data_IF_739973970620
#
_entry.id   IF_739973970620
#
_cell.length_a   1.000
_cell.length_b   1.000
_cell.length_c   1.000
_cell.angle_alpha   90.00
_cell.angle_beta   90.00
_cell.angle_gamma   90.00
#
_symmetry.space_group_name_H-M   'P 1'
#
loop_
_entity.id
_entity.type
_entity.pdbx_description
1 polymer ?
#
# COMPACT_ATOMS: atom_id res chain seq x y z
N UNK A 1 -8.47 15.76 -23.36
CA UNK A 1 -9.07 14.24 -22.51
C UNK A 1 -8.28 13.06 -22.31
N UNK A 2 -7.81 13.34 -21.07
CA UNK A 2 -6.52 12.40 -20.84
C UNK A 2 -7.45 11.31 -20.45
N UNK A 3 -7.59 10.05 -20.49
CA UNK A 3 -8.34 9.01 -20.26
C UNK A 3 -7.77 8.29 -19.00
N UNK A 4 -8.35 7.47 -18.17
CA UNK A 4 -8.12 6.92 -16.69
C UNK A 4 -6.86 6.23 -16.97
N UNK A 5 -6.07 6.88 -16.00
CA UNK A 5 -4.90 6.28 -15.69
C UNK A 5 -5.05 4.67 -15.18
N UNK A 6 -4.23 3.75 -15.85
CA UNK A 6 -4.05 1.94 -15.79
C UNK A 6 -3.30 1.81 -14.22
N UNK A 7 -4.06 1.09 -13.52
CA UNK A 7 -3.14 1.02 -11.74
C UNK A 7 -2.82 -0.51 -11.71
N UNK A 8 -1.46 -0.62 -11.60
CA UNK A 8 -1.40 -2.21 -10.89
C UNK A 8 -0.92 -1.86 -9.04
N UNK A 9 -1.72 -2.90 -8.23
CA UNK A 9 -1.57 -2.53 -6.63
C UNK A 9 -1.14 -3.95 -6.46
N UNK A 10 0.07 -4.10 -5.50
CA UNK A 10 0.94 -5.10 -5.43
C UNK A 10 0.17 -4.99 -3.87
N UNK A 11 0.09 -5.91 -2.77
CA UNK A 11 -0.34 -6.02 -1.68
C UNK A 11 -2.01 -5.65 -1.48
N UNK A 12 -2.60 -5.77 -2.59
CA UNK A 12 -3.71 -5.80 -2.66
C UNK A 12 -5.07 -5.98 -1.60
N UNK A 13 -4.88 -7.22 -1.14
CA UNK A 13 -5.50 -7.82 0.16
C UNK A 13 -4.79 -7.70 1.67
N UNK A 14 -3.80 -6.48 1.45
CA UNK A 14 -4.04 -6.36 2.74
C UNK A 14 -4.47 -5.10 3.74
N UNK A 15 -4.29 -4.67 4.88
CA UNK A 15 -5.38 -3.67 5.72
C UNK A 15 -5.30 -2.79 4.91
N UNK A 16 -4.26 -1.84 4.18
CA UNK A 16 -4.64 -0.31 3.35
C UNK A 16 -5.29 -1.02 1.78
N UNK A 17 -4.10 -2.12 1.44
CA UNK A 17 -4.35 -2.61 0.16
C UNK A 17 -5.58 -2.54 -0.50
N UNK A 18 -6.33 -3.12 0.28
CA UNK A 18 -7.90 -3.32 -0.33
C UNK A 18 -8.87 -2.15 -0.40
N UNK A 19 -8.42 -0.83 0.64
CA UNK A 19 -8.93 0.23 0.13
C UNK A 19 -8.52 1.75 -0.59
N UNK A 20 -7.00 0.94 -1.27
CA UNK A 20 -6.53 1.51 -2.16
C UNK A 20 -7.04 1.02 -3.62
N UNK A 21 -7.23 -0.42 -3.64
CA UNK A 21 -7.87 -1.01 -4.80
C UNK A 21 -9.27 -0.58 -4.99
N UNK A 22 -10.17 0.06 -3.74
CA UNK A 22 -11.77 0.44 -3.67
C UNK A 22 -11.68 1.62 -4.28
N UNK A 23 -11.03 2.60 -3.87
CA UNK A 23 -10.52 4.08 -4.20
C UNK A 23 -10.20 4.13 -5.50
N UNK A 24 -9.18 3.14 -6.12
CA UNK A 24 -9.11 3.23 -7.52
C UNK A 24 -10.30 3.24 -8.22
N UNK A 25 -10.86 1.90 -8.07
CA UNK A 25 -12.15 1.82 -9.19
C UNK A 25 -13.05 2.80 -8.79
N UNK A 26 -13.48 3.52 -7.45
CA UNK A 26 -14.32 4.40 -7.13
C UNK A 26 -14.01 5.67 -7.85
N UNK A 27 -12.62 5.97 -8.48
CA UNK A 27 -12.38 7.34 -8.73
C UNK A 27 -12.14 6.95 -10.64
N UNK A 28 -12.44 5.65 -11.32
CA UNK A 28 -13.03 5.20 -12.47
C UNK A 28 -11.64 4.70 -12.83
N UNK A 29 -10.49 4.84 -12.44
CA UNK A 29 -8.94 3.82 -12.83
C UNK A 29 -9.44 2.58 -13.09
N UNK A 30 -9.27 1.67 -14.59
CA UNK A 30 -8.81 0.22 -14.46
C UNK A 30 -8.02 -0.18 -13.78
N UNK A 31 -8.20 -1.23 -12.90
CA UNK A 31 -7.47 -1.60 -11.86
C UNK A 31 -6.70 -3.10 -12.07
N UNK A 32 -5.63 -3.41 -11.87
CA UNK A 32 -5.01 -4.37 -11.79
C UNK A 32 -4.31 -5.02 -10.26
N UNK A 33 -4.52 -6.36 -9.84
CA UNK A 33 -3.96 -6.62 -8.45
C UNK A 33 -3.08 -7.72 -8.37
N UNK A 34 -2.00 -7.65 -8.03
CA UNK A 34 -1.11 -8.98 -8.09
C UNK A 34 -1.29 -9.60 -6.46
N UNK A 35 -1.55 -10.57 -6.64
CA UNK A 35 -2.34 -11.82 -5.76
C UNK A 35 -1.35 -12.90 -5.55
N UNK A 36 -0.49 -13.64 -4.29
CA UNK A 36 0.30 -14.75 -4.55
C UNK A 36 -1.04 -15.97 -4.59
N UNK A 37 -0.09 -17.02 -4.90
CA UNK A 37 -0.98 -18.46 -5.62
C UNK A 37 -1.91 -19.12 -4.14
N UNK A 38 -1.50 -18.79 -2.63
CA UNK A 38 -1.09 -19.31 -1.45
C UNK A 38 -2.19 -18.42 -1.00
N UNK A 39 -2.34 -16.97 -1.23
CA UNK A 39 -3.32 -15.98 -1.03
C UNK A 39 -4.42 -16.31 -1.77
N UNK A 40 -4.55 -16.33 -2.89
CA UNK A 40 -5.84 -16.64 -3.44
C UNK A 40 -6.42 -18.30 -3.19
N UNK A 41 -5.71 -18.80 -2.73
CA UNK A 41 -5.78 -20.69 -2.48
C UNK A 41 -6.26 -20.51 -1.25
N UNK A 42 -6.76 -19.41 -0.36
CA UNK A 42 -6.77 -19.01 1.41
C UNK A 42 -8.37 -19.57 1.30
N UNK A 43 -8.92 -20.75 2.25
CA UNK A 43 -9.91 -20.71 2.71
C UNK A 43 -10.57 -19.69 3.59
N UNK A 44 -9.73 -18.70 4.60
CA UNK A 44 -10.71 -17.44 5.18
C UNK A 44 -11.64 -17.15 4.43
N UNK A 45 -12.99 -16.99 5.56
CA UNK A 45 -13.98 -16.34 5.16
C UNK A 45 -13.42 -14.78 4.69
N UNK A 46 -12.98 -14.21 5.28
CA UNK A 46 -12.70 -12.61 4.73
C UNK A 46 -12.06 -12.02 3.37
N UNK A 47 -10.96 -13.27 2.84
CA UNK A 47 -9.96 -13.65 1.78
C UNK A 47 -11.61 -13.73 0.81
N UNK A 48 -12.38 -14.34 0.80
CA UNK A 48 -13.12 -14.77 -0.05
C UNK A 48 -13.89 -13.94 -0.48
N UNK A 49 -14.81 -13.27 0.95
CA UNK A 49 -15.47 -12.10 0.55
C UNK A 49 -14.82 -11.25 -0.48
N UNK A 50 -13.26 -11.18 0.08
CA UNK A 50 -13.15 -9.60 -0.80
C UNK A 50 -12.46 -10.21 -2.23
N UNK A 51 -12.50 -11.29 -2.24
CA UNK A 51 -12.30 -11.95 -3.84
C UNK A 51 -12.92 -11.88 -4.41
N UNK A 52 -14.35 -11.86 -4.03
CA UNK A 52 -15.83 -11.59 -4.38
C UNK A 52 -16.36 -10.29 -4.86
N UNK A 53 -15.57 -9.25 -4.02
CA UNK A 53 -15.82 -8.00 -4.13
C UNK A 53 -14.92 -7.44 -5.29
N UNK A 54 -13.43 -8.14 -5.37
CA UNK A 54 -12.56 -7.86 -6.44
C UNK A 54 -13.30 -8.01 -7.90
N UNK A 55 -13.79 -8.91 -7.58
CA UNK A 55 -14.82 -9.72 -9.14
C UNK A 55 -15.76 -8.67 -9.60
N UNK A 56 -16.94 -8.33 -8.45
CA UNK A 56 -17.94 -7.31 -8.88
C UNK A 56 -17.82 -5.88 -9.03
N UNK A 57 -16.25 -5.79 -8.52
CA UNK A 57 -16.34 -4.24 -9.00
C UNK A 57 -15.48 -4.23 -10.16
N UNK A 58 -15.39 -5.49 -10.77
CA UNK A 58 -14.36 -5.52 -11.73
C UNK A 58 -12.47 -5.34 -12.10
N UNK A 59 -12.09 -5.41 -10.68
CA UNK A 59 -10.31 -5.70 -10.58
C UNK A 59 -10.39 -6.70 -11.14
N UNK A 60 -9.07 -6.17 -11.84
CA UNK A 60 -8.18 -7.76 -13.02
C UNK A 60 -7.39 -8.38 -12.19
N UNK A 61 -7.33 -9.92 -11.33
CA UNK A 61 -6.97 -10.13 -10.59
C UNK A 61 -5.40 -11.28 -11.62
N UNK A 62 -4.09 -10.84 -11.31
CA UNK A 62 -3.16 -11.50 -11.38
C UNK A 62 -2.83 -12.58 -10.51
N UNK A 63 -3.00 -13.72 -10.73
CA UNK A 63 -2.04 -14.44 -9.67
C UNK A 63 -0.86 -14.55 -10.72
N UNK A 64 0.62 -14.36 -8.87
CA UNK A 64 2.28 -14.25 -9.18
C UNK A 64 2.69 -13.97 -7.92
N UNK A 65 3.76 -13.75 -7.91
CA UNK A 65 5.09 -13.44 -6.66
C UNK A 65 5.73 -12.51 -7.28
N UNK A 66 6.02 -12.12 -6.16
CA UNK A 66 7.26 -10.76 -6.06
C UNK A 66 8.89 -11.75 -6.99
N UNK A 67 8.86 -12.77 -6.66
CA UNK A 67 10.23 -13.56 -7.39
C UNK A 67 9.74 -13.65 -8.55
N UNK A 68 8.77 -13.57 -9.17
CA UNK A 68 8.70 -13.92 -10.80
C UNK A 68 8.86 -12.39 -11.43
N UNK A 69 10.00 -11.77 -11.83
CA UNK A 69 10.55 -11.23 -12.44
C UNK A 69 9.82 -11.00 -13.87
N UNK A 70 9.82 -11.97 -14.57
CA UNK A 70 9.00 -11.44 -16.19
C UNK A 70 7.61 -11.59 -15.90
N UNK A 71 6.78 -11.58 -14.95
CA UNK A 71 5.76 -11.62 -14.31
C UNK A 71 5.51 -9.74 -14.17
N UNK A 72 6.42 -9.40 -13.51
CA UNK A 72 6.51 -8.24 -12.81
C UNK A 72 6.54 -7.05 -13.79
N UNK A 73 7.46 -7.91 -14.88
CA UNK A 73 7.67 -6.47 -16.11
C UNK A 73 6.52 -6.24 -16.72
N UNK A 74 5.93 -7.86 -17.24
CA UNK A 74 4.82 -7.70 -18.26
C UNK A 74 3.60 -6.96 -17.51
N UNK A 75 3.17 -7.63 -16.33
CA UNK A 75 2.28 -6.63 -15.41
C UNK A 75 2.51 -4.96 -15.63
N UNK A 76 3.94 -4.50 -15.59
CA UNK A 76 4.11 -3.09 -15.06
C UNK A 76 3.92 -2.66 -16.80
N UNK A 77 4.77 -3.10 -17.88
CA UNK A 77 4.01 -2.73 -19.28
C UNK A 77 2.82 -2.48 -19.64
N UNK A 78 1.74 -2.92 -18.75
CA UNK A 78 0.03 -2.71 -19.28
C UNK A 78 -0.51 -1.45 -18.38
N UNK A 79 0.60 -0.96 -17.55
CA UNK A 79 -0.25 -0.16 -16.81
C UNK A 79 0.71 1.21 -16.83
N UNK A 80 0.22 2.27 -16.12
CA UNK A 80 0.56 3.44 -16.22
C UNK A 80 1.15 3.84 -14.81
N UNK A 81 0.70 3.43 -13.54
CA UNK A 81 1.09 3.70 -12.34
C UNK A 81 0.91 2.33 -11.51
N UNK A 82 2.07 2.22 -10.53
CA UNK A 82 2.35 0.62 -9.88
C UNK A 82 2.67 1.70 -8.41
N UNK A 83 1.62 0.85 -7.36
CA UNK A 83 1.63 1.09 -5.85
C UNK A 83 1.41 -0.08 -5.51
N UNK A 84 2.60 0.18 -4.20
CA UNK A 84 3.12 -1.22 -3.83
C UNK A 84 2.24 -1.17 -1.96
N UNK A 85 1.50 -1.78 -1.48
CA UNK A 85 0.86 -2.01 -0.26
C UNK A 85 1.48 -2.91 0.67
N UNK A 86 3.08 -3.70 -0.11
CA UNK A 86 3.42 -4.61 1.06
C UNK A 86 3.97 -4.62 2.74
N UNK A 87 3.48 -5.63 3.35
CA UNK A 87 3.90 -5.48 4.60
C UNK A 87 5.05 -5.01 5.18
N UNK A 88 5.03 -4.78 6.17
CA UNK A 88 6.64 -4.03 6.74
C UNK A 88 7.76 -5.47 6.90
N UNK A 89 7.29 -6.65 6.74
CA UNK A 89 7.74 -7.43 6.83
C UNK A 89 8.43 -7.88 5.42
N UNK A 90 7.89 -7.56 4.23
CA UNK A 90 8.44 -7.95 2.76
C UNK A 90 8.73 -6.51 2.63
N UNK A 91 8.95 -5.68 3.11
CA UNK A 91 9.03 -4.22 2.89
C UNK A 91 10.54 -4.01 2.10
N UNK A 92 11.68 -4.94 1.93
CA UNK A 92 12.98 -4.81 1.26
C UNK A 92 12.56 -5.72 -0.15
N UNK A 93 11.70 -6.50 -0.31
CA UNK A 93 11.43 -6.96 -1.37
C UNK A 93 10.81 -6.33 -2.58
N UNK A 94 10.55 -4.95 -2.42
CA UNK A 94 10.35 -3.77 -3.05
C UNK A 94 10.80 -3.61 -4.50
N UNK A 95 12.64 -3.86 -3.79
CA UNK A 95 13.88 -3.94 -4.78
C UNK A 95 13.59 -4.51 -6.33
N UNK A 96 12.73 -5.65 -6.07
CA UNK A 96 12.09 -6.65 -6.96
C UNK A 96 11.10 -5.59 -7.99
N UNK A 97 10.40 -4.88 -7.69
CA UNK A 97 9.18 -4.19 -8.43
C UNK A 97 9.90 -3.17 -8.85
N UNK A 98 11.31 -2.07 -7.76
CA UNK A 98 11.96 -0.94 -9.04
C UNK A 98 12.69 -1.51 -9.67
N UNK A 99 13.35 -2.79 -9.42
CA UNK A 99 14.10 -3.30 -10.86
C UNK A 99 13.24 -3.26 -12.00
N UNK A 100 11.70 -4.26 -11.87
CA UNK A 100 10.81 -4.50 -12.46
C UNK A 100 9.74 -2.99 -13.28
N UNK A 101 10.28 -1.89 -12.49
CA UNK A 101 9.68 -0.86 -13.52
C UNK A 101 11.02 -0.34 -14.10
N UNK A 102 11.98 -0.88 -14.06
CA UNK A 102 13.13 0.24 -14.59
C UNK A 102 12.95 -0.44 -15.68
N UNK A 103 13.05 -1.69 -15.47
CA UNK A 103 12.86 -2.44 -16.94
C UNK A 103 11.88 -2.54 -18.09
N UNK A 104 10.72 -2.33 -17.12
CA UNK A 104 9.23 -1.51 -17.99
C UNK A 104 9.25 -0.14 -18.48
N UNK A 105 10.03 0.53 -18.35
CA UNK A 105 10.05 1.97 -18.53
C UNK A 105 9.12 2.68 -19.05
N UNK A 106 7.97 1.85 -19.07
CA UNK A 106 6.65 2.84 -19.15
C UNK A 106 5.96 3.66 -18.37
N UNK A 107 6.13 3.12 -16.77
CA UNK A 107 5.71 4.14 -15.19
C UNK A 107 5.70 5.28 -15.16
N UNK A 108 4.72 6.36 -15.24
CA UNK A 108 4.37 7.64 -15.01
C UNK A 108 4.80 7.58 -13.27
N UNK A 109 3.88 6.83 -12.31
CA UNK A 109 4.33 7.15 -11.14
C UNK A 109 4.24 5.63 -10.30
N UNK A 110 5.32 5.55 -9.19
CA UNK A 110 5.27 4.52 -8.66
C UNK A 110 5.07 5.01 -6.99
N UNK A 111 4.45 4.34 -6.31
CA UNK A 111 4.09 4.73 -4.86
C UNK A 111 4.45 3.47 -3.78
N UNK A 112 5.39 3.45 -3.14
CA UNK A 112 6.12 2.29 -2.52
C UNK A 112 5.61 2.45 -1.00
N UNK A 113 5.70 1.30 -0.51
CA UNK A 113 4.80 0.80 0.91
C UNK A 113 4.61 1.86 1.95
N UNK A 114 4.53 3.20 2.02
CA UNK A 114 5.00 4.42 2.94
C UNK A 114 4.13 4.23 4.14
N UNK A 115 2.79 5.05 3.34
CA UNK A 115 1.28 5.22 4.11
C UNK A 115 1.26 5.22 5.99
N UNK A 116 2.60 5.93 6.23
CA UNK A 116 2.30 6.15 7.39
C UNK A 116 3.37 6.91 8.02
N UNK A 117 4.51 7.05 9.00
CA UNK A 117 5.19 8.66 9.47
C UNK A 117 6.10 8.49 8.17
N UNK A 118 6.51 9.99 8.71
CA UNK A 118 7.40 10.53 7.17
C UNK A 118 8.96 10.00 7.53
N UNK A 119 9.32 8.55 6.60
CA UNK A 119 10.54 8.48 6.80
C UNK A 119 11.85 8.85 6.75
N UNK A 120 12.31 9.31 7.58
CA UNK A 120 13.55 10.07 7.40
C UNK A 120 13.39 11.36 8.10
N UNK A 121 12.06 11.90 9.18
CA UNK A 121 12.50 13.29 9.52
C UNK A 121 11.67 12.31 11.15
N UNK A 122 11.83 11.66 11.30
CA UNK A 122 11.22 11.28 12.67
C UNK A 122 12.68 10.40 13.52
N UNK A 123 12.76 10.44 14.71
CA UNK A 123 13.51 9.50 16.06
C UNK A 123 12.59 8.56 16.00
N UNK A 124 13.11 7.29 16.09
CA UNK A 124 11.86 6.08 16.49
C UNK A 124 13.17 5.25 17.44
N UNK A 125 12.31 4.76 18.24
CA UNK A 125 13.09 3.45 19.29
C UNK A 125 14.12 2.81 18.77
N UNK A 126 15.04 1.99 18.75
CA UNK A 126 15.70 1.02 18.35
C UNK A 126 15.47 0.12 17.93
N UNK A 127 14.17 -0.29 18.33
CA UNK A 127 13.86 -1.89 18.14
C UNK A 127 12.33 -1.29 16.95
N UNK A 128 12.51 -0.77 16.84
CA UNK A 128 11.21 0.27 15.64
C UNK A 128 12.72 0.88 14.42
N UNK A 129 13.90 0.81 14.75
CA UNK A 129 14.38 1.59 13.66
C UNK A 129 15.17 1.08 11.95
N UNK A 130 15.26 -0.30 12.27
CA UNK A 130 14.94 -1.19 11.00
C UNK A 130 13.33 -0.80 10.04
N UNK A 131 12.01 -0.04 10.26
CA UNK A 131 11.42 -0.04 9.91
C UNK A 131 11.39 0.89 8.80
N UNK A 132 12.37 2.07 9.54
CA UNK A 132 12.75 3.45 9.06
C UNK A 132 14.10 3.29 8.29
N UNK A 133 14.72 2.14 8.13
CA UNK A 133 16.00 2.38 7.39
C UNK A 133 15.35 1.62 6.26
N UNK A 134 14.59 0.23 6.54
CA UNK A 134 14.21 -0.31 5.10
C UNK A 134 13.20 0.56 4.52
N UNK A 135 12.44 1.55 4.71
CA UNK A 135 11.69 2.76 3.81
C UNK A 135 12.63 3.54 3.25
N UNK A 136 13.72 3.99 3.77
CA UNK A 136 15.00 4.90 3.81
C UNK A 136 15.38 4.38 2.40
N UNK A 137 16.04 2.92 2.70
CA UNK A 137 16.86 2.15 1.58
C UNK A 137 15.85 1.87 0.27
N UNK A 138 14.52 2.00 0.50
CA UNK A 138 13.44 1.80 -0.90
C UNK A 138 13.53 2.97 -1.40
N UNK A 139 12.86 4.34 -0.70
CA UNK A 139 13.20 5.68 -1.47
C UNK A 139 14.67 6.02 -2.10
N UNK A 140 15.88 5.65 -1.96
CA UNK A 140 17.25 5.66 -2.37
C UNK A 140 16.82 4.98 -3.41
N UNK A 141 16.40 3.85 -3.50
CA UNK A 141 16.97 2.51 -4.69
C UNK A 141 15.68 3.42 -5.79
N UNK A 142 13.82 3.55 -5.11
CA UNK A 142 13.59 4.84 -6.00
C UNK A 142 14.26 5.77 -7.21
N UNK A 143 14.61 6.52 -5.91
CA UNK A 143 15.41 7.94 -6.74
C UNK A 143 16.57 7.45 -7.63
N UNK A 144 17.41 6.41 -7.23
CA UNK A 144 18.78 6.12 -7.90
C UNK A 144 18.32 5.16 -9.36
N UNK A 145 17.12 4.75 -9.49
CA UNK A 145 16.42 4.49 -10.51
C UNK A 145 16.06 5.25 -11.43
N UNK A 146 15.97 6.90 -11.18
CA UNK A 146 15.65 7.90 -11.95
C UNK A 146 13.81 7.23 -12.01
N UNK A 147 12.95 6.49 -11.29
CA UNK A 147 11.42 6.23 -10.86
C UNK A 147 11.07 7.46 -10.69
N UNK A 148 10.01 8.47 -11.91
CA UNK A 148 9.23 8.72 -10.93
C UNK A 148 8.01 8.39 -9.99
N UNK A 149 7.96 9.23 -8.83
CA UNK A 149 7.53 8.51 -7.57
C UNK A 149 6.82 9.92 -6.78
N UNK A 150 5.92 8.90 -5.69
CA UNK A 150 4.97 9.97 -5.34
C UNK A 150 5.33 8.94 -3.37
N UNK A 151 5.49 9.39 -2.01
CA UNK A 151 5.91 9.20 -1.02
C UNK A 151 4.72 9.64 0.06
N UNK A 152 3.87 8.65 -0.04
CA UNK A 152 2.78 9.13 0.91
C UNK A 152 2.82 8.97 2.45
N UNK A 153 3.08 9.93 2.99
CA UNK A 153 2.97 10.35 4.70
C UNK A 153 1.64 10.14 4.61
N UNK A 154 1.00 8.60 5.56
CA UNK A 154 -0.41 8.53 5.54
C UNK A 154 -1.21 8.39 7.03
N UNK A 155 -0.03 9.07 7.94
CA UNK A 155 -0.13 8.95 9.69
C UNK A 155 -0.62 8.08 10.01
N UNK A 156 -1.52 7.70 10.81
CA UNK A 156 -2.12 6.84 11.99
C UNK A 156 -3.22 6.58 11.42
N UNK A 157 -3.86 5.13 10.89
CA UNK A 157 -4.95 4.75 10.30
C UNK A 157 -5.89 4.84 11.29
N UNK A 158 -7.04 5.87 11.42
CA UNK A 158 -7.64 6.17 12.66
C UNK A 158 -8.92 4.78 12.94
N UNK A 159 -8.83 3.74 12.23
CA UNK A 159 -9.39 2.66 12.09
C UNK A 159 -9.21 1.61 13.10
N UNK A 160 -7.05 1.38 12.73
CA UNK A 160 -6.70 0.76 13.62
C UNK A 160 -5.99 1.00 15.03
N UNK A 161 -6.32 2.27 14.88
CA UNK A 161 -5.49 3.02 16.07
C UNK A 161 -6.89 3.33 17.10
N UNK A 162 -7.99 3.75 17.00
CA UNK A 162 -9.36 3.47 17.54
C UNK A 162 -9.27 1.94 18.22
N UNK A 163 -9.36 0.97 17.69
CA UNK A 163 -9.34 -0.26 17.77
C UNK A 163 -8.47 -0.77 18.90
N UNK A 164 -6.85 -0.19 18.71
CA UNK A 164 -5.78 -0.68 19.53
C UNK A 164 -5.81 0.41 20.57
N UNK A 165 -6.06 1.55 20.83
CA UNK A 165 -6.53 2.35 21.78
C UNK A 165 -7.26 2.36 22.56
N UNK A 166 -8.60 2.28 21.97
CA UNK A 166 -9.98 2.28 22.90
C UNK A 166 -10.69 0.90 22.42
N UNK A 167 -9.97 -0.19 22.46
CA UNK A 167 -10.25 -1.26 22.52
C UNK A 167 -11.93 -1.83 22.85
N UNK A 168 -12.78 -1.17 21.68
CA UNK A 168 -14.13 -0.77 22.15
C UNK A 168 -15.24 -2.29 22.11
N UNK A 169 -14.83 -3.22 21.59
CA UNK A 169 -15.04 -4.43 21.30
C UNK A 169 -14.85 -5.32 22.60
N UNK A 170 -14.28 -4.22 23.76
CA UNK A 170 -14.59 -5.45 25.08
C UNK A 170 -14.59 -4.37 25.80
N UNK A 171 -14.80 -5.28 27.07
CA UNK A 171 -15.94 -4.56 28.20
C UNK A 171 -14.87 -3.96 29.44
N UNK A 172 -14.81 -2.92 29.66
CA UNK A 172 -13.46 -2.55 30.34
C UNK A 172 -13.84 -1.30 30.71
N UNK A 173 -13.85 -0.80 31.75
CA UNK A 173 -13.97 0.38 32.45
C UNK A 173 -12.84 1.56 32.32
N UNK A 174 -11.73 0.99 32.28
CA UNK A 174 -10.36 2.03 31.67
C UNK A 174 -9.77 2.28 30.56
N UNK A 175 -8.70 2.92 30.19
CA UNK A 175 -8.10 3.05 29.00
C UNK A 175 -6.92 3.02 29.93
N UNK A 176 -5.80 2.57 28.65
CA UNK A 176 -4.69 2.83 28.66
C UNK A 176 -3.87 4.01 27.83
N UNK A 177 -3.38 4.91 28.37
CA UNK A 177 -2.76 6.26 28.27
C UNK A 177 -1.17 6.31 28.12
N UNK A 178 -0.68 5.76 26.59
CA UNK A 178 0.99 5.90 26.79
C UNK A 178 1.43 7.25 27.05
N UNK A 179 2.26 7.42 27.30
CA UNK A 179 2.95 8.99 28.18
C UNK A 179 1.96 9.79 29.06
N UNK A 180 2.43 11.40 28.72
CA UNK A 180 1.31 12.34 29.21
C UNK A 180 -0.39 12.18 28.69
N UNK A 181 -0.51 11.26 27.35
CA UNK A 181 -1.86 11.88 26.51
C UNK A 181 -1.46 12.71 26.01
N UNK A 182 -1.06 14.35 26.35
CA UNK A 182 -0.87 15.36 25.42
C UNK A 182 -0.22 15.53 23.97
N UNK A 183 0.38 14.48 23.33
CA UNK A 183 0.74 14.43 22.46
C UNK A 183 0.09 14.58 21.16
N UNK A 184 0.01 15.34 20.50
CA UNK A 184 -1.03 15.56 18.82
C UNK A 184 -0.57 14.31 18.17
N UNK A 185 -1.41 14.18 17.68
CA UNK A 185 -1.53 13.12 16.12
C UNK A 185 -2.02 13.67 15.01
N UNK A 186 -2.42 12.92 13.78
CA UNK A 186 -3.14 13.00 12.96
C UNK A 186 -3.54 11.91 12.40
N UNK A 187 -4.33 11.71 11.85
CA UNK A 187 -5.16 10.31 11.35
C UNK A 187 -5.54 10.21 10.46
N UNK A 188 -5.40 9.15 9.09
CA UNK A 188 -6.26 8.77 8.03
C UNK A 188 -7.52 7.76 8.12
N UNK A 189 -8.16 8.75 7.80
CA UNK A 189 -9.31 7.53 7.95
C UNK A 189 -9.62 6.41 6.58
N UNK A 190 -9.86 5.16 6.43
CA UNK A 190 -9.25 4.17 5.49
C UNK A 190 -10.52 4.29 4.35
N UNK A 191 -11.76 5.51 4.80
CA UNK A 191 -12.41 5.86 3.10
C UNK A 191 -11.25 6.56 2.63
N UNK A 192 -10.34 5.93 2.10
CA UNK A 192 -9.72 6.55 0.83
C UNK A 192 -10.09 7.50 0.02
N UNK A 193 -10.36 8.51 -0.28
CA UNK A 193 -10.94 9.68 -1.18
C UNK A 193 -9.41 9.91 -2.20
N UNK A 194 -9.62 9.11 -3.62
CA UNK A 194 -8.54 9.17 -4.51
C UNK A 194 -7.89 10.63 -5.03
N UNK A 195 -8.83 10.90 -4.15
CA UNK A 195 -8.32 12.94 -4.65
C UNK A 195 -7.00 13.28 -4.08
N UNK A 196 -6.41 12.56 -2.55
CA UNK A 196 -5.33 12.84 -2.08
C UNK A 196 -4.21 12.46 -2.94
N UNK A 197 -4.26 11.42 -4.13
CA UNK A 197 -3.85 11.66 -5.01
C UNK A 197 -4.00 11.86 -6.67
N UNK A 198 -5.07 12.41 -6.81
CA UNK A 198 -5.82 12.66 -8.14
C UNK A 198 -4.62 14.55 -8.43
N UNK A 199 -4.02 15.07 -7.01
CA UNK A 199 -2.99 16.25 -7.83
C UNK A 199 -1.95 15.71 -8.28
N UNK A 200 -1.78 14.65 -8.22
CA UNK A 200 -0.26 13.46 -8.96
C UNK A 200 -0.59 12.56 -9.86
N UNK A 201 -1.14 12.34 -10.53
CA UNK A 201 -2.36 11.68 -11.85
C UNK A 201 -2.33 12.55 -12.68
#
# INVERSE_FOLDING_TARGET
>A
MTGASKILVIGATGYIGKHLVRASMAAGHPTTVLIRAETLASTDPSKQSLFKEFESIGVKIVKGDLNDHDLLVRCIKRVDVVISAVSTAHHLDQHKIVNAIKEAGNVKRFLPSEFGIESGRVKVLPIFQFVMDNKVEIRKAVEEAGIPHTFVAGNFFAEYFIDVLMRPNENKDTVTVYGTGETKGASLKMSIKIGLLQSHF
#
